data_IF_730580004748
#
_entry.id   IF_730580004748
#
_cell.length_a   1.000
_cell.length_b   1.000
_cell.length_c   1.000
_cell.angle_alpha   90.00
_cell.angle_beta   90.00
_cell.angle_gamma   90.00
#
_symmetry.space_group_name_H-M   'P 1'
#
loop_
_entity.id
_entity.type
_entity.pdbx_description
1 polymer ?
#
# COMPACT_ATOMS: atom_id res chain seq x y z
N UNK A 1 18.62 -88.34 52.00
CA UNK A 1 17.63 -87.08 52.58
C UNK A 1 17.87 -85.64 52.87
N UNK A 2 18.32 -84.73 51.72
CA UNK A 2 18.38 -83.67 52.04
C UNK A 2 18.70 -83.10 50.68
N UNK A 3 17.24 -82.86 50.10
CA UNK A 3 16.05 -81.92 49.40
C UNK A 3 15.68 -81.04 49.66
N UNK A 4 14.82 -79.62 48.98
CA UNK A 4 14.29 -78.79 49.58
C UNK A 4 15.09 -77.22 50.78
N UNK A 5 15.68 -76.79 50.55
CA UNK A 5 16.03 -75.72 51.01
C UNK A 5 16.53 -74.33 50.32
N UNK A 6 16.97 -74.42 49.18
CA UNK A 6 17.89 -73.31 48.39
C UNK A 6 16.75 -72.81 47.25
N UNK A 7 15.47 -73.27 47.20
CA UNK A 7 14.88 -72.29 45.94
C UNK A 7 13.80 -71.23 46.28
N UNK A 8 13.88 -70.80 47.88
CA UNK A 8 12.54 -70.22 48.20
C UNK A 8 13.47 -68.86 48.40
N UNK A 9 14.90 -68.42 48.05
CA UNK A 9 15.52 -67.56 48.82
C UNK A 9 15.87 -66.67 47.65
N UNK A 10 15.58 -67.03 45.91
CA UNK A 10 15.53 -66.47 44.83
C UNK A 10 14.44 -65.35 44.41
N UNK A 11 13.33 -65.91 44.71
CA UNK A 11 12.01 -65.28 44.52
C UNK A 11 11.86 -64.25 44.87
N UNK A 12 12.01 -64.12 46.21
CA UNK A 12 11.64 -62.97 47.21
C UNK A 12 13.15 -61.79 47.23
N UNK A 13 13.92 -62.25 46.71
CA UNK A 13 15.14 -61.04 45.93
C UNK A 13 14.55 -60.92 44.87
N UNK A 14 14.16 -61.29 43.95
CA UNK A 14 13.57 -60.65 42.65
C UNK A 14 12.80 -59.52 42.74
N UNK A 15 11.67 -60.29 43.38
CA UNK A 15 10.12 -59.30 43.86
C UNK A 15 10.22 -58.18 44.65
N UNK A 16 11.68 -58.12 45.60
CA UNK A 16 11.74 -57.01 46.11
C UNK A 16 12.73 -55.92 45.46
N UNK A 17 13.37 -56.60 44.46
CA UNK A 17 14.16 -55.77 43.56
C UNK A 17 13.44 -54.80 42.42
N UNK A 18 12.34 -55.31 41.96
CA UNK A 18 11.28 -54.84 41.36
C UNK A 18 10.60 -54.15 42.03
N UNK A 19 10.19 -54.02 43.22
CA UNK A 19 9.35 -53.23 44.06
C UNK A 19 10.52 -52.37 44.06
N UNK A 20 11.43 -52.31 44.19
CA UNK A 20 12.45 -50.96 44.31
C UNK A 20 12.61 -49.96 43.13
N UNK A 21 12.45 -50.61 42.27
CA UNK A 21 12.64 -50.39 40.79
C UNK A 21 11.14 -49.13 40.38
N UNK A 22 10.06 -50.00 40.78
CA UNK A 22 9.13 -49.28 40.68
C UNK A 22 8.81 -48.06 41.68
N UNK A 23 9.35 -48.25 42.76
CA UNK A 23 9.51 -46.85 43.88
C UNK A 23 10.58 -45.77 43.52
N UNK A 24 11.14 -46.42 42.91
CA UNK A 24 12.05 -45.43 42.24
C UNK A 24 11.88 -45.03 40.78
N UNK A 25 11.14 -45.62 40.03
CA UNK A 25 10.40 -44.83 39.05
C UNK A 25 9.26 -43.77 39.34
N UNK A 26 8.66 -44.09 40.04
CA UNK A 26 7.78 -43.18 41.02
C UNK A 26 8.12 -42.24 41.33
N UNK A 27 9.06 -42.23 42.22
CA UNK A 27 9.72 -40.67 42.84
C UNK A 27 10.66 -40.09 41.29
N UNK A 28 11.10 -40.27 40.26
CA UNK A 28 11.37 -39.89 39.23
C UNK A 28 10.36 -39.40 38.74
N UNK A 29 9.31 -39.98 38.66
CA UNK A 29 7.80 -38.99 37.92
C UNK A 29 7.78 -38.26 38.65
N UNK A 30 7.51 -38.02 40.41
CA UNK A 30 7.38 -37.21 41.13
C UNK A 30 8.11 -35.77 41.38
N UNK A 31 9.64 -36.29 40.80
CA UNK A 31 10.16 -34.76 40.88
C UNK A 31 10.04 -34.30 39.46
N UNK A 32 9.49 -35.13 38.32
CA UNK A 32 9.78 -34.35 37.07
C UNK A 32 8.18 -33.49 37.51
N UNK A 33 7.31 -34.07 37.58
CA UNK A 33 5.77 -33.40 38.06
C UNK A 33 6.21 -32.39 38.50
N UNK A 34 6.95 -32.21 39.71
CA UNK A 34 7.00 -30.81 40.68
C UNK A 34 7.93 -29.62 39.46
N UNK A 35 9.09 -30.46 38.65
CA UNK A 35 9.55 -29.59 37.56
C UNK A 35 9.26 -29.06 36.88
N UNK A 36 7.84 -29.39 36.29
CA UNK A 36 6.74 -29.11 35.32
C UNK A 36 5.95 -28.46 36.05
N UNK A 37 5.55 -28.14 37.15
CA UNK A 37 4.31 -27.60 37.78
C UNK A 37 6.12 -26.02 38.34
N UNK A 38 6.97 -26.26 38.88
CA UNK A 38 7.70 -25.13 38.28
C UNK A 38 8.04 -24.25 37.54
N UNK A 39 8.23 -24.98 36.31
CA UNK A 39 8.10 -24.15 35.15
C UNK A 39 6.91 -23.90 34.49
N UNK A 40 5.90 -24.26 34.32
CA UNK A 40 4.43 -23.97 33.92
C UNK A 40 4.03 -22.92 35.27
N UNK A 41 4.22 -23.01 36.36
CA UNK A 41 4.43 -21.16 37.06
C UNK A 41 5.46 -20.47 36.94
N UNK A 42 6.25 -20.42 36.76
CA UNK A 42 7.34 -19.63 36.33
C UNK A 42 7.19 -18.55 34.50
N UNK A 43 6.40 -19.72 33.72
CA UNK A 43 5.69 -19.48 32.09
C UNK A 43 4.62 -18.77 32.64
N UNK A 44 3.62 -18.92 33.74
CA UNK A 44 2.45 -18.59 34.23
C UNK A 44 2.82 -16.93 34.91
N UNK A 45 3.82 -16.62 35.11
CA UNK A 45 4.52 -15.45 35.87
C UNK A 45 5.13 -14.72 34.50
N UNK A 46 5.38 -15.46 33.91
CA UNK A 46 6.03 -14.82 32.87
C UNK A 46 4.87 -14.22 31.97
N UNK A 47 3.58 -14.84 31.50
CA UNK A 47 2.66 -14.08 30.82
C UNK A 47 1.53 -13.54 31.63
N UNK A 48 1.44 -13.08 32.95
CA UNK A 48 1.15 -12.16 33.69
C UNK A 48 1.92 -11.12 33.59
N UNK A 49 3.01 -11.14 33.78
CA UNK A 49 3.47 -10.14 33.37
C UNK A 49 4.40 -9.12 32.01
N UNK A 50 3.87 -10.14 31.28
CA UNK A 50 3.37 -9.84 29.38
C UNK A 50 2.05 -9.16 29.35
N UNK A 51 1.01 -9.88 29.96
CA UNK A 51 -0.32 -9.17 29.63
C UNK A 51 -1.03 -7.80 31.06
N UNK A 52 -0.01 -7.50 31.74
CA UNK A 52 -0.38 -6.43 32.53
C UNK A 52 0.65 -5.17 32.16
N UNK A 53 0.77 -5.05 30.51
CA UNK A 53 1.09 -3.82 29.85
C UNK A 53 0.45 -2.91 28.66
N UNK A 54 -0.50 -4.04 28.22
CA UNK A 54 -1.55 -3.59 27.09
C UNK A 54 -2.43 -2.47 27.79
N UNK A 55 -2.23 -1.32 28.20
CA UNK A 55 -2.51 -0.08 28.14
C UNK A 55 -3.56 0.20 27.15
N UNK A 56 -4.58 -0.36 27.34
CA UNK A 56 -5.88 -0.25 26.12
C UNK A 56 -6.06 1.63 25.93
N UNK A 57 -5.31 2.22 25.54
CA UNK A 57 -5.48 3.46 25.35
C UNK A 57 -6.53 3.31 23.47
N UNK A 58 -7.33 4.34 23.87
CA UNK A 58 -8.14 4.77 22.38
C UNK A 58 -8.04 4.50 21.13
N UNK A 59 -6.84 4.05 20.84
CA UNK A 59 -6.64 3.29 19.77
C UNK A 59 -5.58 2.68 19.22
N UNK A 60 -5.71 1.23 18.53
CA UNK A 60 -4.32 0.65 18.24
C UNK A 60 -3.40 1.24 17.18
N UNK A 61 -2.07 1.67 17.79
CA UNK A 61 -1.20 1.92 17.03
C UNK A 61 -1.20 1.39 15.41
N UNK A 62 -1.45 0.47 15.01
CA UNK A 62 -2.52 0.40 13.75
C UNK A 62 -3.50 1.15 13.26
N UNK A 63 -4.07 1.32 14.04
CA UNK A 63 -5.24 1.50 13.60
C UNK A 63 -5.12 3.32 13.28
N UNK A 64 -4.40 4.01 14.17
CA UNK A 64 -3.82 5.06 13.88
C UNK A 64 -3.30 5.45 12.86
N UNK A 65 -1.95 5.05 12.64
CA UNK A 65 -1.59 4.87 11.25
C UNK A 65 -2.02 4.41 9.75
N UNK A 66 -2.92 3.50 9.73
CA UNK A 66 -4.15 3.61 8.87
C UNK A 66 -5.03 4.38 8.66
N UNK A 67 -5.51 5.40 9.98
CA UNK A 67 -6.65 6.89 10.01
C UNK A 67 -5.31 7.78 9.49
N UNK A 68 -4.42 7.94 9.76
CA UNK A 68 -3.48 9.06 9.43
C UNK A 68 -3.08 9.09 7.47
N UNK A 69 -3.17 7.57 7.10
CA UNK A 69 -2.66 7.54 5.57
C UNK A 69 -3.69 7.66 4.82
N UNK A 70 -4.96 7.50 5.84
CA UNK A 70 -6.49 7.61 5.00
C UNK A 70 -6.55 9.38 5.16
N UNK A 71 -6.43 9.97 6.27
CA UNK A 71 -6.65 11.43 5.91
C UNK A 71 -5.53 12.17 4.88
N UNK A 72 -4.79 11.64 4.80
CA UNK A 72 -3.77 12.45 3.83
C UNK A 72 -3.89 11.61 2.09
N UNK A 73 -4.68 10.39 2.05
CA UNK A 73 -5.33 10.19 0.80
C UNK A 73 -6.33 11.31 0.32
N UNK A 74 -7.42 11.21 1.40
CA UNK A 74 -8.38 12.16 1.06
C UNK A 74 -7.86 13.57 0.90
N UNK A 75 -7.11 14.37 1.52
CA UNK A 75 -6.57 15.71 1.51
C UNK A 75 -6.06 15.73 0.36
N UNK A 76 -5.11 14.82 -0.10
CA UNK A 76 -4.40 14.91 -1.68
C UNK A 76 -5.77 14.96 -2.38
N UNK A 77 -6.81 13.66 -2.16
CA UNK A 77 -7.97 13.55 -3.73
C UNK A 77 -8.38 14.74 -3.72
N UNK A 78 -9.02 15.64 -2.27
CA UNK A 78 -9.58 17.33 -2.39
C UNK A 78 -8.43 18.32 -2.62
N UNK A 79 -7.27 18.18 -2.60
CA UNK A 79 -6.69 18.74 -2.83
C UNK A 79 -6.73 18.97 -4.72
N UNK A 80 -6.93 17.67 -5.29
CA UNK A 80 -6.49 17.12 -7.16
C UNK A 80 -8.25 17.88 -7.37
N UNK A 81 -9.38 17.49 -6.65
CA UNK A 81 -10.61 17.26 -6.91
C UNK A 81 -10.73 19.41 -7.22
N UNK A 82 -10.03 20.31 -5.81
CA UNK A 82 -10.30 21.54 -5.68
C UNK A 82 -9.35 22.66 -7.15
N UNK A 83 -8.57 21.58 -7.35
CA UNK A 83 -7.62 22.01 -8.58
C UNK A 83 -8.00 21.99 -10.05
N UNK A 84 -9.08 20.70 -10.01
CA UNK A 84 -9.61 20.35 -11.18
C UNK A 84 -11.18 21.64 -11.67
N UNK A 85 -11.20 21.49 -9.84
CA UNK A 85 -12.63 23.19 -10.21
C UNK A 85 -11.98 24.35 -10.64
N UNK A 86 -10.86 24.36 -9.71
CA UNK A 86 -10.70 25.85 -10.13
C UNK A 86 -10.14 26.04 -11.50
N UNK A 87 -9.81 24.65 -12.08
CA UNK A 87 -9.33 25.04 -13.74
C UNK A 87 -10.84 25.10 -14.42
N UNK A 88 -11.76 24.55 -14.28
CA UNK A 88 -12.49 24.66 -14.95
C UNK A 88 -13.59 25.88 -14.31
N UNK A 89 -13.46 26.57 -13.35
CA UNK A 89 -14.28 28.17 -12.91
C UNK A 89 -13.27 28.88 -14.02
N UNK A 90 -12.14 28.89 -14.12
CA UNK A 90 -10.88 29.58 -14.85
C UNK A 90 -11.40 29.31 -16.45
N UNK A 91 -11.26 28.27 -16.86
CA UNK A 91 -11.76 28.37 -18.30
C UNK A 91 -13.21 28.73 -18.28
N UNK A 92 -14.28 28.47 -17.57
CA UNK A 92 -15.67 29.07 -17.57
C UNK A 92 -15.51 30.81 -17.74
N UNK A 93 -14.95 31.41 -16.94
CA UNK A 93 -14.38 32.98 -16.53
C UNK A 93 -13.71 33.01 -17.42
N UNK A 94 -12.90 32.55 -18.68
CA UNK A 94 -12.54 33.30 -19.79
C UNK A 94 -13.49 33.45 -20.84
N UNK A 95 -14.27 32.03 -21.44
CA UNK A 95 -15.58 31.49 -21.76
C UNK A 95 -16.14 32.89 -22.10
N UNK A 96 -16.67 33.40 -20.46
CA UNK A 96 -17.71 34.59 -20.43
C UNK A 96 -16.81 36.16 -20.88
N UNK A 97 -15.89 35.48 -20.55
CA UNK A 97 -15.05 37.13 -20.22
C UNK A 97 -14.89 37.52 -21.99
N UNK A 98 -13.96 36.54 -22.27
CA UNK A 98 -13.49 36.62 -24.21
C UNK A 98 -14.67 36.41 -24.74
N UNK A 99 -15.85 36.20 -24.54
CA UNK A 99 -16.71 35.85 -25.14
C UNK A 99 -16.56 35.03 -26.52
N UNK A 100 -17.52 35.34 -27.37
CA UNK A 100 -17.12 34.64 -28.89
C UNK A 100 -16.52 35.64 -29.93
N UNK A 101 -15.46 35.02 -30.81
CA UNK A 101 -15.11 36.01 -31.85
C UNK A 101 -15.81 36.81 -32.79
N UNK A 102 -15.54 38.00 -33.30
CA UNK A 102 -16.10 38.39 -33.66
C UNK A 102 -16.63 38.36 -35.13
N UNK A 103 -17.52 38.01 -35.39
CA UNK A 103 -17.93 37.85 -36.74
C UNK A 103 -17.34 38.77 -38.16
N UNK A 104 -16.28 38.04 -39.08
CA UNK A 104 -15.44 39.07 -40.27
C UNK A 104 -15.94 38.32 -41.33
N UNK A 105 -17.33 37.85 -41.62
CA UNK A 105 -17.42 37.29 -42.86
C UNK A 105 -18.28 38.54 -42.93
N UNK A 106 -18.39 39.53 -44.15
CA UNK A 106 -19.41 40.34 -44.79
C UNK A 106 -19.13 41.86 -44.06
N UNK A 107 -17.58 41.36 -43.44
CA UNK A 107 -17.63 43.17 -42.48
C UNK A 107 -17.15 44.34 -43.61
N UNK A 108 -17.33 45.05 -43.72
CA UNK A 108 -16.71 46.15 -44.47
C UNK A 108 -15.43 47.26 -44.11
N UNK A 109 -14.57 47.63 -45.10
CA UNK A 109 -13.58 48.15 -44.37
C UNK A 109 -13.41 48.84 -43.28
N UNK A 110 -13.79 49.93 -42.62
CA UNK A 110 -14.52 50.58 -41.83
C UNK A 110 -15.02 49.74 -40.93
N UNK A 111 -15.48 48.65 -40.77
CA UNK A 111 -16.30 47.83 -40.01
C UNK A 111 -14.68 46.83 -39.05
N UNK A 112 -14.11 46.23 -40.28
CA UNK A 112 -12.78 46.61 -39.55
C UNK A 112 -11.84 47.12 -39.26
N UNK A 113 -11.77 48.12 -39.45
CA UNK A 113 -11.14 49.31 -38.67
C UNK A 113 -11.72 49.42 -37.39
N UNK A 114 -12.92 49.86 -36.97
CA UNK A 114 -13.75 49.87 -35.64
C UNK A 114 -13.43 48.58 -35.08
N UNK A 115 -13.60 47.66 -35.61
CA UNK A 115 -13.29 46.16 -34.78
C UNK A 115 -11.99 46.17 -33.98
N UNK A 116 -10.63 46.80 -34.96
CA UNK A 116 -9.63 46.67 -34.65
C UNK A 116 -8.61 47.21 -33.75
N UNK A 117 -9.44 48.69 -33.58
CA UNK A 117 -9.49 49.74 -32.78
C UNK A 117 -10.06 49.63 -31.12
N UNK A 118 -11.38 48.84 -31.20
CA UNK A 118 -11.76 48.12 -30.28
C UNK A 118 -11.15 46.75 -29.56
N UNK A 119 -10.17 46.55 -30.52
CA UNK A 119 -9.99 45.13 -29.64
C UNK A 119 -8.76 45.90 -29.14
N UNK A 120 -7.74 47.28 -29.63
CA UNK A 120 -6.68 47.67 -29.19
C UNK A 120 -7.19 48.23 -27.83
N UNK A 121 -8.05 49.08 -27.60
CA UNK A 121 -7.97 49.58 -26.67
C UNK A 121 -8.69 48.99 -25.75
N UNK A 122 -9.42 47.67 -25.58
CA UNK A 122 -9.94 46.62 -24.71
C UNK A 122 -7.85 46.38 -24.10
N UNK A 123 -7.48 45.92 -24.96
CA UNK A 123 -6.06 45.15 -24.78
C UNK A 123 -5.49 46.29 -23.60
N UNK A 124 -5.16 47.95 -24.11
CA UNK A 124 -4.60 48.62 -23.14
C UNK A 124 -5.35 48.68 -21.98
N UNK A 125 -6.56 48.70 -22.12
CA UNK A 125 -7.23 48.63 -20.30
C UNK A 125 -6.55 47.46 -19.55
N UNK A 126 -7.01 46.02 -20.72
CA UNK A 126 -6.58 44.68 -19.76
C UNK A 126 -5.08 44.57 -18.99
N UNK A 127 -4.49 45.37 -19.29
CA UNK A 127 -2.73 45.48 -19.78
C UNK A 127 -2.54 46.20 -17.59
N UNK A 128 -2.90 47.68 -18.02
CA UNK A 128 -3.60 48.18 -16.76
C UNK A 128 -4.25 47.61 -15.54
N UNK A 129 -5.16 46.89 -16.09
CA UNK A 129 -6.18 45.94 -14.53
C UNK A 129 -4.75 44.70 -14.20
N UNK A 130 -4.62 44.15 -15.84
CA UNK A 130 -2.86 43.26 -14.97
C UNK A 130 -2.18 43.68 -14.32
N UNK A 131 -1.32 44.84 -14.38
CA UNK A 131 -0.58 45.12 -13.70
C UNK A 131 -1.01 46.05 -12.11
N UNK A 132 -2.30 46.66 -11.55
CA UNK A 132 -2.25 46.83 -10.96
C UNK A 132 -2.74 45.73 -10.04
N UNK A 133 -3.04 44.81 -10.43
CA UNK A 133 -3.38 43.09 -9.15
C UNK A 133 -1.47 42.64 -9.53
N UNK A 134 -1.20 42.81 -10.26
CA UNK A 134 0.69 42.57 -10.49
C UNK A 134 1.50 42.70 -9.22
N UNK A 135 1.10 44.26 -9.16
CA UNK A 135 1.98 44.95 -8.11
C UNK A 135 0.92 44.49 -6.95
N UNK A 136 -0.27 44.59 -6.49
CA UNK A 136 -1.04 43.85 -5.29
C UNK A 136 -0.23 42.82 -4.82
N UNK A 137 -0.29 41.68 -5.76
CA UNK A 137 0.51 40.32 -5.40
C UNK A 137 1.65 40.96 -5.00
N UNK A 138 2.39 41.60 -5.71
CA UNK A 138 4.19 41.59 -5.08
C UNK A 138 3.93 42.04 -3.29
N UNK A 139 3.09 43.13 -3.49
CA UNK A 139 2.88 43.72 -1.91
C UNK A 139 2.90 42.24 -0.85
N UNK A 140 1.80 41.56 -1.34
CA UNK A 140 1.30 40.42 -0.60
C UNK A 140 2.24 39.46 -0.64
N UNK A 141 2.95 39.08 -1.41
CA UNK A 141 4.09 38.01 -1.58
C UNK A 141 5.44 39.04 -0.44
N UNK A 142 5.81 39.48 -0.43
CA UNK A 142 6.53 40.40 0.30
C UNK A 142 6.02 40.51 2.25
N UNK A 143 5.04 40.56 2.47
CA UNK A 143 3.69 40.44 3.20
C UNK A 143 3.73 38.90 4.07
N UNK A 144 3.79 38.20 2.92
CA UNK A 144 3.85 36.93 3.45
C UNK A 144 5.36 36.50 3.61
N UNK A 145 6.53 37.22 2.90
CA UNK A 145 7.79 36.74 3.19
C UNK A 145 8.27 36.89 4.12
N UNK A 146 8.11 38.30 5.07
CA UNK A 146 8.06 39.23 6.37
C UNK A 146 7.48 38.28 7.43
N UNK A 147 6.39 38.30 7.29
CA UNK A 147 5.86 37.16 8.82
C UNK A 147 6.24 35.57 8.84
N UNK A 148 6.46 35.03 7.15
CA UNK A 148 7.70 33.88 7.61
C UNK A 148 8.64 34.08 8.17
N UNK A 149 9.45 35.14 7.97
CA UNK A 149 10.76 35.67 8.68
C UNK A 149 10.36 35.25 9.92
N UNK A 150 9.75 36.53 10.63
CA UNK A 150 8.98 36.97 12.25
C UNK A 150 8.60 35.16 12.76
N UNK A 151 7.47 34.65 11.94
CA UNK A 151 7.26 33.22 12.46
C UNK A 151 8.52 32.35 12.69
N UNK A 152 9.61 32.05 11.54
CA UNK A 152 10.89 31.17 12.04
C UNK A 152 12.06 32.09 13.11
N UNK A 153 11.97 33.34 13.13
CA UNK A 153 12.70 33.81 14.10
C UNK A 153 12.16 33.84 15.81
N UNK A 154 10.55 33.58 16.20
CA UNK A 154 9.92 33.22 17.12
C UNK A 154 10.20 31.68 17.53
N UNK A 155 10.13 31.32 16.39
CA UNK A 155 10.21 29.46 16.44
C UNK A 155 11.52 29.06 16.83
N UNK A 156 13.09 30.08 16.62
CA UNK A 156 14.10 29.68 16.82
C UNK A 156 14.31 29.56 15.46
N UNK A 157 15.74 30.44 15.07
CA UNK A 157 16.51 30.36 13.80
C UNK A 157 17.23 28.53 14.13
N UNK A 158 17.75 28.00 15.46
CA UNK A 158 18.24 27.16 15.38
C UNK A 158 17.24 26.36 16.53
N UNK A 159 16.32 26.04 15.59
CA UNK A 159 15.87 24.35 16.22
C UNK A 159 16.61 23.48 15.57
N UNK A 160 17.64 23.42 16.09
CA UNK A 160 18.69 21.87 16.08
C UNK A 160 18.05 20.65 15.70
N UNK A 161 17.79 20.39 14.53
CA UNK A 161 17.07 19.22 14.05
C UNK A 161 17.78 18.49 14.55
N UNK A 162 17.49 17.13 15.46
CA UNK A 162 17.72 16.24 15.58
C UNK A 162 18.19 15.24 15.01
N UNK A 163 20.02 15.35 14.79
CA UNK A 163 20.62 14.34 13.46
C UNK A 163 20.38 13.06 14.24
N UNK A 164 19.46 12.32 13.33
CA UNK A 164 19.32 11.05 13.28
C UNK A 164 20.42 10.58 12.53
N UNK A 165 21.09 9.10 13.09
CA UNK A 165 21.46 8.20 12.26
C UNK A 165 21.58 8.01 11.18
N UNK A 166 21.57 8.52 9.98
CA UNK A 166 20.78 7.74 8.94
C UNK A 166 21.90 7.14 8.10
N UNK A 167 21.69 5.94 7.83
CA UNK A 167 23.39 5.56 7.04
C UNK A 167 23.11 5.86 5.75
N UNK A 168 24.41 5.77 4.89
CA UNK A 168 24.37 6.83 3.61
C UNK A 168 23.52 5.35 2.58
N UNK A 169 23.05 4.33 3.31
CA UNK A 169 22.78 3.26 1.96
C UNK A 169 21.13 2.89 2.51
N UNK A 170 21.08 2.71 3.63
CA UNK A 170 19.50 2.75 4.10
C UNK A 170 18.50 2.63 3.24
N UNK A 171 17.95 4.05 2.98
CA UNK A 171 17.11 3.96 2.04
C UNK A 171 17.39 3.18 0.75
N UNK A 172 18.46 3.30 0.07
CA UNK A 172 18.94 2.63 -1.11
C UNK A 172 18.68 1.19 -0.73
N UNK A 173 19.10 0.70 0.16
CA UNK A 173 18.74 -0.72 0.67
C UNK A 173 17.63 -1.29 0.51
N UNK A 174 16.43 0.06 1.45
CA UNK A 174 15.17 -0.24 1.69
C UNK A 174 14.23 -0.21 0.38
N UNK A 175 14.65 0.15 -0.56
CA UNK A 175 14.33 0.58 -1.99
C UNK A 175 14.29 -0.90 -2.76
N UNK A 176 15.79 -1.71 -2.97
CA UNK A 176 16.15 -2.95 -3.39
C UNK A 176 15.15 -4.06 -2.42
N UNK A 177 15.18 -4.37 -0.93
CA UNK A 177 14.46 -4.72 -0.29
C UNK A 177 13.05 -4.65 -0.96
N UNK A 178 12.04 -3.55 -0.91
CA UNK A 178 11.12 -3.75 -0.65
C UNK A 178 10.48 -4.13 -2.43
N UNK A 179 11.32 -3.79 -3.25
CA UNK A 179 11.19 -4.16 -4.84
C UNK A 179 11.40 -5.74 -4.55
N UNK A 180 12.21 -6.09 -3.93
CA UNK A 180 12.77 -7.80 -4.67
C UNK A 180 11.51 -8.78 -3.24
N UNK A 181 11.03 -7.72 -2.32
CA UNK A 181 9.78 -8.23 -1.65
C UNK A 181 8.66 -8.18 -2.60
N UNK A 182 8.06 -6.89 -3.50
CA UNK A 182 7.32 -7.02 -4.13
C UNK A 182 7.41 -8.46 -5.30
N UNK A 183 8.29 -8.62 -5.68
CA UNK A 183 8.70 -9.60 -6.84
C UNK A 183 8.86 -10.83 -6.56
N UNK A 184 9.48 -11.15 -5.06
CA UNK A 184 9.33 -12.54 -4.33
C UNK A 184 7.97 -12.63 -3.91
N UNK A 185 7.03 -11.74 -3.28
CA UNK A 185 5.90 -12.17 -2.69
C UNK A 185 4.97 -12.48 -4.46
N UNK A 186 5.03 -11.99 -5.15
CA UNK A 186 4.15 -12.05 -6.61
C UNK A 186 4.39 -12.94 -7.49
N UNK A 187 5.92 -13.31 -7.48
CA UNK A 187 6.20 -14.98 -8.18
C UNK A 187 6.08 -16.10 -7.50
N UNK A 188 6.16 -15.86 -6.39
CA UNK A 188 5.85 -17.09 -5.40
C UNK A 188 4.59 -17.71 -5.31
N UNK A 189 3.93 -17.05 -5.39
CA UNK A 189 2.21 -17.04 -5.26
C UNK A 189 2.23 -17.97 -6.25
N UNK A 190 2.38 -19.22 -5.91
CA UNK A 190 1.21 -20.17 -7.00
C UNK A 190 -0.42 -19.58 -6.95
N UNK A 191 -0.93 -18.90 -8.05
CA UNK A 191 -2.08 -18.43 -8.01
C UNK A 191 -2.78 -19.50 -8.48
N UNK A 192 -3.38 -20.52 -8.05
CA UNK A 192 -4.47 -21.15 -8.24
C UNK A 192 -5.51 -20.82 -8.91
N UNK A 193 -5.57 -21.18 -10.59
CA UNK A 193 -5.98 -21.25 -11.42
C UNK A 193 -7.09 -22.23 -11.55
N UNK A 194 -8.32 -21.69 -10.69
CA UNK A 194 -8.92 -22.72 -10.12
C UNK A 194 -10.47 -21.83 -11.16
N UNK A 195 -10.76 -22.41 -12.39
CA UNK A 195 -11.73 -22.15 -13.34
C UNK A 195 -12.85 -22.10 -12.48
N UNK A 196 -13.22 -22.78 -11.29
CA UNK A 196 -14.52 -22.95 -10.80
C UNK A 196 -14.65 -21.50 -9.28
N UNK A 197 -13.88 -20.59 -10.05
CA UNK A 197 -14.77 -19.40 -8.99
C UNK A 197 -14.17 -17.97 -9.83
N UNK A 198 -14.01 -18.08 -11.03
CA UNK A 198 -14.62 -17.32 -12.02
C UNK A 198 -15.87 -17.10 -12.65
N UNK A 199 -16.61 -15.69 -11.33
CA UNK A 199 -18.26 -15.53 -11.89
C UNK A 199 -18.31 -15.56 -13.01
N UNK A 200 -19.19 -15.97 -13.52
CA UNK A 200 -19.76 -16.98 -14.74
C UNK A 200 -20.69 -15.83 -15.34
N UNK A 201 -20.73 -14.49 -14.95
CA UNK A 201 -21.14 -13.49 -15.34
C UNK A 201 -21.21 -12.39 -16.72
N UNK A 202 -19.94 -13.17 -17.19
CA UNK A 202 -19.08 -11.97 -18.26
C UNK A 202 -18.63 -12.44 -19.76
N UNK A 203 -19.26 -13.77 -19.21
CA UNK A 203 -18.92 -14.66 -20.85
C UNK A 203 -20.15 -15.96 -21.74
N UNK A 204 -21.37 -14.96 -21.07
CA UNK A 204 -22.44 -15.68 -22.39
C UNK A 204 -22.97 -14.64 -23.67
N UNK A 205 -21.72 -13.91 -23.58
CA UNK A 205 -22.01 -12.93 -25.24
C UNK A 205 -21.30 -13.17 -25.74
N UNK A 206 -20.76 -14.61 -26.37
CA UNK A 206 -19.68 -14.95 -27.36
C UNK A 206 -18.69 -15.57 -27.48
N UNK A 207 -19.97 -16.90 -27.68
CA UNK A 207 -19.29 -18.10 -28.84
C UNK A 207 -19.93 -19.20 -28.76
N UNK A 208 -20.53 -19.73 -29.95
CA UNK A 208 -21.14 -21.21 -30.30
C UNK A 208 -20.46 -22.01 -30.32
N UNK A 209 -20.90 -22.94 -29.38
CA UNK A 209 -20.03 -24.08 -29.25
C UNK A 209 -19.26 -24.89 -30.48
N UNK A 210 -18.44 -25.25 -30.42
CA UNK A 210 -17.20 -25.79 -32.33
C UNK A 210 -17.93 -27.40 -32.17
N UNK A 211 -18.89 -27.76 -31.40
CA UNK A 211 -20.07 -28.72 -32.39
C UNK A 211 -21.16 -28.73 -33.58
N UNK A 212 -21.35 -27.18 -33.62
CA UNK A 212 -22.16 -26.72 -34.33
C UNK A 212 -21.90 -26.63 -35.75
N UNK A 213 -20.62 -26.56 -35.64
CA UNK A 213 -20.01 -26.50 -37.24
C UNK A 213 -19.32 -27.94 -37.87
N UNK A 214 -20.33 -28.57 -38.65
CA UNK A 214 -19.78 -28.93 -40.02
C UNK A 214 -19.28 -30.81 -39.87
N UNK A 215 -19.60 -31.73 -39.91
CA UNK A 215 -18.97 -33.03 -39.76
C UNK A 215 -18.00 -33.41 -41.32
N UNK A 216 -17.32 -34.53 -41.31
CA UNK A 216 -16.29 -34.46 -42.68
C UNK A 216 -16.43 -34.76 -43.69
N UNK A 217 -16.41 -34.22 -44.23
CA UNK A 217 -17.12 -34.58 -46.19
C UNK A 217 -16.57 -33.32 -46.72
N UNK A 218 -15.36 -32.89 -46.76
CA UNK A 218 -14.68 -31.90 -48.33
C UNK A 218 -12.88 -31.54 -48.06
N UNK A 219 -12.20 -32.70 -48.42
CA UNK A 219 -11.63 -32.72 -49.79
C UNK A 219 -11.14 -31.94 -50.09
N UNK A 220 -9.87 -32.13 -50.10
CA UNK A 220 -8.31 -32.13 -51.01
C UNK A 220 -8.14 -30.45 -51.28
N UNK A 221 -6.36 -30.92 -52.02
CA UNK A 221 -5.46 -29.95 -52.29
C UNK A 221 -5.09 -29.07 -51.67
N UNK A 222 -3.96 -28.51 -51.39
CA UNK A 222 -2.79 -28.65 -52.37
C UNK A 222 -1.60 -28.45 -51.66
N UNK A 223 -0.20 -29.65 -51.55
CA UNK A 223 1.31 -28.95 -52.12
C UNK A 223 1.74 -27.54 -52.27
N UNK A 224 2.62 -27.43 -51.61
CA UNK A 224 3.69 -27.85 -50.92
C UNK A 224 5.10 -26.82 -50.41
N UNK A 225 6.18 -26.94 -50.16
CA UNK A 225 7.35 -26.43 -50.10
C UNK A 225 8.06 -24.91 -49.70
N UNK A 226 8.94 -24.67 -49.41
CA UNK A 226 10.50 -25.16 -48.32
C UNK A 226 10.91 -23.77 -47.97
N UNK A 227 11.71 -24.49 -47.15
CA UNK A 227 13.51 -23.58 -46.84
C UNK A 227 13.21 -22.66 -46.30
N UNK A 228 13.21 -21.52 -45.21
CA UNK A 228 14.90 -21.39 -44.74
C UNK A 228 15.40 -20.32 -45.00
N UNK A 229 16.11 -19.84 -44.26
CA UNK A 229 17.20 -18.91 -44.19
C UNK A 229 16.85 -17.30 -43.12
N UNK A 230 17.46 -17.25 -42.40
CA UNK A 230 18.16 -16.27 -41.80
C UNK A 230 17.95 -14.87 -41.89
N UNK A 231 17.70 -14.20 -40.30
CA UNK A 231 18.34 -12.95 -40.14
C UNK A 231 17.91 -12.55 -38.50
#
# INVERSE_FOLDING_TARGET
>A
MSSDEEEYSSEEEEDTMSDEKAKAAEEAKRKQDEINKRKAEVRKRLEEQSQKKAKKGFMTPERKKKLRLLLRKKAAEELKKEQERKAAERRKIIDQRCGQPKNLDGANEDDLRAIIKKYYDHCANLESEKYDIEMEIMRKDYEINELNIQVNDLRGKFIKPTLKKVSKYENKFAKLQKKAAEFNFRNQLKTVKKKEFELEDDKEKTTKPGWAAGGPGAAKKAEGEATAEEA
#
